data_IF_880951905751
#
_entry.id   IF_880951905751
#
_cell.length_a   1.000
_cell.length_b   1.000
_cell.length_c   1.000
_cell.angle_alpha   90.00
_cell.angle_beta   90.00
_cell.angle_gamma   90.00
#
_symmetry.space_group_name_H-M   'P 1'
#
loop_
_entity.id
_entity.type
_entity.pdbx_description
1 polymer ?
#
# COMPACT_ATOMS: atom_id res chain seq x y z
N UNK A 1 37.53 10.59 13.91
CA UNK A 1 37.70 11.50 12.81
C UNK A 1 37.67 10.22 11.68
N UNK A 2 36.08 9.38 12.00
CA UNK A 2 35.92 8.35 11.01
C UNK A 2 34.85 8.78 9.77
N UNK A 3 36.10 8.50 8.60
CA UNK A 3 35.06 8.79 7.41
C UNK A 3 34.68 6.85 6.98
N UNK A 4 33.45 6.94 7.00
CA UNK A 4 32.67 5.96 6.52
C UNK A 4 32.66 5.57 4.80
N UNK A 5 33.62 4.78 4.54
CA UNK A 5 33.27 3.91 3.04
C UNK A 5 32.36 3.31 2.81
N UNK A 6 31.30 4.27 2.02
CA UNK A 6 30.82 3.45 1.09
C UNK A 6 31.21 2.63 0.23
N UNK A 7 31.42 0.99 0.19
CA UNK A 7 31.24 0.24 -0.86
C UNK A 7 30.43 -0.01 -1.54
N UNK A 8 30.22 1.07 -2.76
CA UNK A 8 30.02 0.72 -4.12
C UNK A 8 30.54 -0.08 -5.00
N UNK A 9 29.96 -1.33 -5.02
CA UNK A 9 30.41 -1.81 -5.95
C UNK A 9 30.03 -1.57 -7.19
N UNK A 10 31.08 -1.21 -7.76
CA UNK A 10 30.66 -0.81 -9.25
C UNK A 10 30.04 -2.05 -10.13
N UNK A 11 28.41 -2.26 -9.97
CA UNK A 11 28.32 -2.52 -11.23
C UNK A 11 28.11 -2.05 -12.63
N UNK A 12 28.73 -2.71 -13.69
CA UNK A 12 29.18 -1.77 -14.82
C UNK A 12 27.78 -2.27 -15.68
N UNK A 13 26.77 -1.67 -15.19
CA UNK A 13 25.62 -1.45 -16.20
C UNK A 13 25.47 -1.31 -17.84
N UNK A 14 24.50 -2.27 -18.38
CA UNK A 14 24.80 -1.62 -19.44
C UNK A 14 24.97 0.01 -20.19
N UNK A 15 25.65 0.29 -20.99
CA UNK A 15 25.54 1.42 -21.55
C UNK A 15 24.23 2.20 -21.70
N UNK A 16 22.93 1.62 -21.91
CA UNK A 16 21.95 2.01 -22.74
C UNK A 16 21.13 2.30 -20.77
N UNK A 17 21.84 1.40 -20.04
CA UNK A 17 21.23 1.70 -18.52
C UNK A 17 21.50 2.93 -17.92
N UNK A 18 22.81 3.43 -18.08
CA UNK A 18 23.65 4.33 -17.99
C UNK A 18 23.16 5.59 -18.92
N UNK A 19 23.09 5.74 -19.82
CA UNK A 19 22.48 6.66 -20.76
C UNK A 19 21.03 7.10 -20.21
N UNK A 20 20.18 6.28 -19.69
CA UNK A 20 18.80 6.61 -18.98
C UNK A 20 19.15 6.68 -17.32
N UNK A 21 20.18 6.70 -17.11
CA UNK A 21 20.56 7.05 -15.20
C UNK A 21 20.98 8.75 -15.27
N UNK A 22 21.43 8.39 -16.93
CA UNK A 22 22.44 10.22 -16.83
C UNK A 22 20.92 11.17 -17.08
N UNK A 23 20.20 10.70 -18.18
CA UNK A 23 18.90 11.43 -18.51
C UNK A 23 17.59 11.46 -17.29
N UNK A 24 17.64 11.05 -15.85
CA UNK A 24 17.26 11.26 -14.93
C UNK A 24 17.77 12.34 -14.24
N UNK A 25 19.01 12.83 -14.32
CA UNK A 25 19.53 13.86 -13.66
C UNK A 25 19.77 15.24 -14.18
N UNK A 26 19.33 15.19 -15.51
CA UNK A 26 18.71 16.57 -16.22
C UNK A 26 17.45 17.19 -15.48
N UNK A 27 17.30 18.30 -16.39
CA UNK A 27 16.26 19.31 -16.07
C UNK A 27 15.27 18.64 -16.97
N UNK A 28 13.91 18.80 -17.35
CA UNK A 28 13.16 18.52 -18.28
C UNK A 28 13.48 18.80 -19.78
N UNK A 29 14.10 20.12 -19.36
CA UNK A 29 14.74 21.13 -20.48
C UNK A 29 15.73 20.83 -21.26
N UNK A 30 16.50 20.29 -20.36
CA UNK A 30 18.08 19.65 -20.91
C UNK A 30 17.92 18.39 -21.63
N UNK A 31 16.47 17.28 -20.90
CA UNK A 31 16.41 15.56 -21.26
C UNK A 31 15.66 15.93 -23.08
N UNK A 32 14.97 17.41 -23.04
CA UNK A 32 14.44 17.38 -24.61
C UNK A 32 15.57 17.77 -25.36
N UNK A 33 16.01 18.85 -24.94
CA UNK A 33 17.59 19.39 -26.21
C UNK A 33 18.25 18.02 -26.18
N UNK A 34 18.43 16.95 -25.56
CA UNK A 34 19.01 15.98 -25.57
C UNK A 34 18.54 14.83 -26.24
N UNK A 35 17.28 14.78 -26.41
CA UNK A 35 16.36 13.80 -27.72
C UNK A 35 16.20 14.55 -28.71
N UNK A 36 15.89 15.84 -29.01
CA UNK A 36 16.17 16.33 -29.98
C UNK A 36 17.41 16.13 -30.89
N UNK A 37 18.39 16.47 -29.90
CA UNK A 37 19.67 16.23 -30.59
C UNK A 37 20.08 14.64 -31.22
N UNK A 38 19.68 13.53 -30.48
CA UNK A 38 19.39 12.31 -30.68
C UNK A 38 18.85 11.84 -31.90
N UNK A 39 17.50 12.47 -31.77
CA UNK A 39 16.63 11.81 -32.76
C UNK A 39 16.14 12.35 -33.81
N UNK A 40 16.55 13.98 -33.65
CA UNK A 40 15.77 15.43 -34.52
C UNK A 40 14.75 15.76 -34.28
N UNK A 41 14.39 16.97 -34.66
CA UNK A 41 13.38 17.67 -34.53
C UNK A 41 11.63 16.97 -35.20
N UNK A 42 10.94 17.11 -34.65
CA UNK A 42 9.87 16.58 -36.07
C UNK A 42 9.91 17.66 -36.96
N UNK A 43 8.94 16.77 -38.28
CA UNK A 43 9.05 17.61 -39.43
C UNK A 43 7.60 17.67 -40.08
N UNK A 44 6.87 17.59 -39.15
CA UNK A 44 5.40 18.16 -39.11
C UNK A 44 4.23 18.12 -37.81
N UNK A 45 3.55 18.78 -38.39
CA UNK A 45 2.86 18.75 -36.68
C UNK A 45 2.22 17.68 -35.98
N UNK A 46 1.52 17.91 -35.25
CA UNK A 46 1.24 16.36 -34.93
C UNK A 46 -0.30 16.21 -35.24
N UNK A 47 -1.49 17.60 -35.18
CA UNK A 47 -2.77 17.73 -36.16
C UNK A 47 -2.72 18.37 -37.25
N UNK A 48 -3.11 18.14 -37.77
CA UNK A 48 -3.57 19.60 -38.96
C UNK A 48 -4.34 20.67 -38.79
N UNK A 49 -3.85 22.11 -38.75
CA UNK A 49 -4.14 23.06 -38.24
C UNK A 49 -5.95 23.25 -38.30
N UNK A 50 -6.14 23.19 -39.47
CA UNK A 50 -7.49 23.11 -40.24
C UNK A 50 -8.73 22.59 -39.35
N UNK A 51 -7.93 20.95 -38.99
CA UNK A 51 -8.95 20.38 -38.64
C UNK A 51 -9.28 20.96 -37.41
N UNK A 52 -8.08 21.00 -36.65
CA UNK A 52 -7.83 21.54 -35.19
C UNK A 52 -8.89 22.33 -34.73
N UNK A 53 -8.64 23.91 -35.69
CA UNK A 53 -9.57 24.68 -35.30
C UNK A 53 -10.78 24.12 -35.68
N UNK A 54 -11.23 23.71 -36.64
CA UNK A 54 -12.63 23.59 -36.72
C UNK A 54 -13.13 22.46 -35.82
N UNK A 55 -12.44 21.20 -35.12
CA UNK A 55 -12.70 20.60 -33.67
C UNK A 55 -13.12 21.80 -32.74
N UNK A 56 -12.35 22.60 -32.09
CA UNK A 56 -12.12 23.80 -31.55
C UNK A 56 -14.22 24.41 -31.51
N UNK A 57 -14.16 24.63 -32.42
CA UNK A 57 -15.52 25.13 -32.92
C UNK A 57 -16.67 24.61 -32.95
N UNK A 58 -16.36 23.21 -32.85
CA UNK A 58 -17.16 21.73 -32.44
C UNK A 58 -17.99 21.28 -33.96
N UNK A 59 -17.28 22.24 -35.22
CA UNK A 59 -17.89 21.40 -36.54
C UNK A 59 -17.79 20.07 -36.59
N UNK A 60 -16.88 19.84 -36.14
CA UNK A 60 -16.28 17.98 -36.30
C UNK A 60 -16.20 17.40 -35.17
N UNK A 61 -15.96 16.15 -34.96
CA UNK A 61 -16.01 15.05 -33.71
C UNK A 61 -15.07 14.51 -33.34
N UNK A 62 -13.73 14.83 -34.44
CA UNK A 62 -12.75 14.19 -34.63
C UNK A 62 -11.59 14.59 -35.11
N UNK A 63 -9.74 15.20 -35.02
CA UNK A 63 -9.10 15.56 -35.37
C UNK A 63 -8.35 15.04 -36.45
N UNK A 64 -7.96 14.96 -37.37
CA UNK A 64 -7.33 14.72 -38.19
C UNK A 64 -5.62 14.80 -38.17
N UNK A 65 -4.81 13.44 -37.83
CA UNK A 65 -3.40 13.57 -37.31
C UNK A 65 -2.24 13.69 -38.45
N UNK A 66 -1.49 14.38 -38.40
CA UNK A 66 -0.40 14.33 -39.65
C UNK A 66 0.19 13.23 -39.77
N UNK A 67 1.54 12.85 -40.98
CA UNK A 67 2.01 11.30 -40.74
C UNK A 67 2.87 11.80 -39.30
N UNK A 68 3.15 12.27 -38.13
CA UNK A 68 4.15 12.57 -37.17
C UNK A 68 4.32 11.39 -36.79
N UNK A 69 4.12 10.14 -36.94
CA UNK A 69 4.07 8.83 -36.54
C UNK A 69 5.70 8.28 -36.87
N UNK A 70 6.59 7.62 -35.63
CA UNK A 70 8.10 7.06 -36.27
C UNK A 70 7.97 5.92 -35.49
N UNK A 71 6.94 5.63 -35.19
CA UNK A 71 6.60 4.06 -34.42
C UNK A 71 7.66 2.70 -35.16
N UNK A 72 7.35 2.66 -36.53
CA UNK A 72 8.42 2.07 -37.32
C UNK A 72 10.14 2.13 -37.02
N UNK A 73 10.64 3.26 -35.98
CA UNK A 73 11.77 3.61 -35.92
C UNK A 73 12.35 2.95 -34.52
N UNK A 74 10.77 2.34 -33.75
CA UNK A 74 10.68 2.13 -32.42
C UNK A 74 10.61 3.41 -31.42
N UNK A 75 10.28 4.91 -32.05
CA UNK A 75 10.04 6.00 -31.45
C UNK A 75 8.48 6.48 -30.91
N UNK A 76 8.19 6.94 -29.96
CA UNK A 76 6.94 7.74 -29.34
C UNK A 76 7.20 9.22 -29.95
N UNK A 77 6.15 9.76 -30.04
CA UNK A 77 5.91 11.10 -30.43
C UNK A 77 5.42 12.08 -28.64
N UNK A 78 6.28 12.72 -28.33
CA UNK A 78 5.99 13.47 -26.87
C UNK A 78 5.89 14.62 -27.32
N UNK A 79 4.73 15.42 -26.38
CA UNK A 79 4.44 16.96 -26.31
C UNK A 79 5.24 17.76 -25.24
N UNK A 80 6.16 18.99 -25.76
CA UNK A 80 7.34 19.21 -24.71
C UNK A 80 6.50 20.38 -23.46
N UNK A 81 5.07 20.69 -23.91
CA UNK A 81 4.43 21.35 -23.19
C UNK A 81 3.56 20.83 -22.21
N UNK A 82 3.75 19.29 -21.99
CA UNK A 82 2.78 18.28 -21.35
C UNK A 82 3.69 18.91 -19.47
N UNK A 83 4.69 19.77 -19.44
CA UNK A 83 4.94 20.19 -18.78
C UNK A 83 4.45 21.49 -17.92
N UNK A 84 3.05 21.94 -18.74
CA UNK A 84 1.99 23.32 -18.91
C UNK A 84 1.15 22.74 -18.74
N UNK A 85 0.49 21.85 -19.54
CA UNK A 85 -0.74 21.28 -20.23
C UNK A 85 -0.84 19.83 -19.74
N UNK A 86 -2.13 18.98 -19.24
CA UNK A 86 -2.17 17.56 -18.84
C UNK A 86 -3.12 16.93 -20.55
N UNK A 87 -2.14 16.21 -21.34
CA UNK A 87 -2.66 15.32 -21.82
C UNK A 87 -2.93 15.64 -23.68
N UNK A 88 -2.21 16.72 -23.89
CA UNK A 88 -2.25 17.65 -24.82
C UNK A 88 -2.67 16.74 -26.75
N UNK A 89 -2.42 15.39 -26.35
CA UNK A 89 -2.80 14.41 -27.58
C UNK A 89 -4.15 13.33 -27.39
N UNK A 90 -5.25 14.00 -26.27
CA UNK A 90 -6.02 13.64 -26.36
C UNK A 90 -7.45 14.74 -26.50
N UNK A 91 -7.56 14.34 -27.56
CA UNK A 91 -9.28 14.94 -28.08
C UNK A 91 -10.07 15.17 -26.83
N UNK A 92 -10.73 14.87 -25.86
CA UNK A 92 -11.41 14.82 -24.51
C UNK A 92 -10.85 16.20 -23.95
N UNK A 93 -9.56 15.77 -23.73
CA UNK A 93 -8.83 17.25 -22.93
C UNK A 93 -8.77 18.36 -23.68
N UNK A 94 -8.45 18.49 -24.68
CA UNK A 94 -8.34 19.15 -25.91
C UNK A 94 -10.08 19.57 -26.12
N UNK A 95 -11.25 19.80 -26.18
CA UNK A 95 -12.22 19.80 -26.33
C UNK A 95 -12.53 20.50 -24.96
N UNK A 96 -12.19 20.46 -23.41
CA UNK A 96 -12.88 21.24 -22.63
C UNK A 96 -11.92 21.84 -22.44
N UNK A 97 -10.68 21.93 -22.57
CA UNK A 97 -9.46 22.79 -22.31
C UNK A 97 -9.39 24.07 -23.23
N UNK A 98 -9.88 23.56 -24.64
CA UNK A 98 -9.56 24.43 -25.64
C UNK A 98 -7.96 25.06 -26.04
N UNK A 99 -6.95 23.78 -25.83
CA UNK A 99 -5.68 24.21 -26.05
C UNK A 99 -5.45 24.82 -27.33
N UNK A 100 -4.49 25.98 -27.44
CA UNK A 100 -4.19 26.74 -28.61
C UNK A 100 -3.79 25.81 -29.86
N UNK A 101 -3.54 25.70 -31.00
CA UNK A 101 -3.43 24.90 -31.65
C UNK A 101 -1.48 25.14 -31.86
N UNK A 102 -0.92 25.89 -31.41
CA UNK A 102 0.51 26.11 -31.05
C UNK A 102 1.30 25.29 -30.17
N UNK A 103 0.92 24.37 -29.56
CA UNK A 103 1.14 23.52 -29.12
C UNK A 103 1.26 22.04 -29.66
N UNK A 104 0.48 21.94 -30.67
CA UNK A 104 0.70 21.11 -31.64
C UNK A 104 1.36 21.09 -32.91
N UNK A 105 2.49 21.77 -32.76
CA UNK A 105 3.37 22.53 -33.97
C UNK A 105 4.65 21.48 -33.77
N UNK A 106 5.16 20.94 -34.96
CA UNK A 106 6.28 20.26 -35.14
C UNK A 106 7.51 20.56 -33.79
N UNK A 107 7.84 21.93 -33.21
CA UNK A 107 8.95 22.76 -32.72
C UNK A 107 8.17 22.30 -31.24
N UNK A 108 7.19 21.66 -30.86
CA UNK A 108 6.76 21.43 -29.72
C UNK A 108 7.12 20.26 -29.88
N UNK A 109 7.09 19.11 -30.19
CA UNK A 109 7.42 17.34 -30.32
C UNK A 109 8.76 16.99 -30.38
N UNK A 110 9.09 16.29 -29.48
CA UNK A 110 10.48 15.78 -29.36
C UNK A 110 10.09 13.96 -29.16
N UNK A 111 10.78 13.57 -29.93
CA UNK A 111 10.52 11.92 -30.07
C UNK A 111 11.70 11.05 -28.87
N UNK A 112 11.08 9.91 -28.92
CA UNK A 112 11.93 9.20 -27.09
C UNK A 112 11.39 7.88 -27.46
N UNK A 113 12.22 6.52 -27.17
CA UNK A 113 12.39 5.70 -26.73
C UNK A 113 10.78 5.41 -25.59
N UNK A 114 10.50 3.77 -25.40
CA UNK A 114 9.51 4.11 -24.18
C UNK A 114 10.18 4.16 -23.03
N UNK A 115 11.44 4.01 -22.34
CA UNK A 115 12.07 4.17 -21.29
C UNK A 115 12.28 5.95 -21.18
N UNK A 116 12.58 6.31 -22.16
CA UNK A 116 13.10 8.09 -22.25
C UNK A 116 11.57 8.85 -22.26
N UNK A 117 10.75 8.06 -22.70
CA UNK A 117 9.29 8.61 -22.57
C UNK A 117 8.73 8.60 -20.54
N UNK A 118 8.94 7.23 -20.29
CA UNK A 118 9.00 7.17 -18.77
C UNK A 118 10.13 8.12 -17.89
N UNK A 119 10.97 8.81 -18.87
CA UNK A 119 12.08 9.46 -18.16
C UNK A 119 11.25 10.83 -17.75
N UNK A 120 10.97 11.72 -18.91
CA UNK A 120 10.26 12.82 -19.44
C UNK A 120 8.93 12.77 -18.36
N UNK A 121 8.23 12.08 -18.22
CA UNK A 121 6.70 12.12 -17.28
C UNK A 121 7.58 12.08 -16.05
N UNK A 122 8.63 11.67 -15.54
CA UNK A 122 9.25 11.17 -13.74
C UNK A 122 10.41 12.51 -13.60
N UNK A 123 10.40 13.58 -14.77
CA UNK A 123 11.25 15.24 -14.73
C UNK A 123 10.25 16.13 -14.81
N UNK A 124 8.94 15.78 -15.52
CA UNK A 124 7.85 16.31 -15.47
C UNK A 124 6.83 16.58 -14.02
N UNK A 125 6.74 15.25 -13.88
CA UNK A 125 6.20 15.08 -11.92
C UNK A 125 7.20 15.71 -11.25
N UNK A 126 8.50 15.35 -11.26
CA UNK A 126 9.38 16.38 -10.27
C UNK A 126 9.65 17.84 -10.13
N UNK A 127 9.37 18.56 -11.60
CA UNK A 127 9.47 20.04 -11.95
C UNK A 127 8.09 20.45 -11.44
N UNK A 128 7.27 19.90 -11.71
CA UNK A 128 5.83 20.95 -11.24
C UNK A 128 5.29 20.22 -10.08
N UNK A 129 5.94 19.92 -9.11
CA UNK A 129 5.42 18.77 -7.83
C UNK A 129 4.32 18.15 -8.05
N UNK A 130 4.26 17.42 -8.71
CA UNK A 130 3.25 15.96 -9.55
C UNK A 130 1.60 16.97 -9.89
N UNK A 131 2.14 17.85 -10.39
CA UNK A 131 0.61 18.80 -11.04
C UNK A 131 0.66 18.04 -12.54
N UNK A 132 1.91 18.20 -13.06
CA UNK A 132 1.35 17.15 -14.78
C UNK A 132 2.19 15.99 -14.46
N UNK A 133 2.84 15.22 -15.40
CA UNK A 133 3.81 13.54 -15.46
C UNK A 133 3.31 12.73 -14.97
N UNK A 134 2.47 12.70 -13.47
CA UNK A 134 2.27 11.51 -13.14
C UNK A 134 1.07 10.40 -13.60
N UNK A 135 0.22 11.33 -13.94
CA UNK A 135 -0.89 10.24 -15.34
C UNK A 135 -0.14 9.56 -16.12
N UNK A 136 0.50 10.44 -17.09
CA UNK A 136 1.43 9.35 -18.22
C UNK A 136 2.18 8.55 -17.65
N UNK A 137 2.95 8.80 -16.41
CA UNK A 137 3.75 7.77 -15.78
C UNK A 137 2.95 6.33 -15.05
N UNK A 138 1.88 7.08 -14.49
CA UNK A 138 1.62 5.74 -13.58
C UNK A 138 -0.06 4.70 -14.56
N UNK A 139 -0.89 5.81 -15.18
CA UNK A 139 -1.74 5.03 -16.00
C UNK A 139 -1.78 4.39 -17.44
N UNK A 140 0.20 4.76 -17.49
CA UNK A 140 0.10 4.07 -19.41
C UNK A 140 1.46 3.97 -19.06
N UNK A 141 2.47 4.42 -19.11
CA UNK A 141 4.00 4.13 -19.30
C UNK A 141 4.38 2.90 -18.37
N UNK A 142 4.26 2.91 -17.27
CA UNK A 142 4.88 1.78 -15.94
C UNK A 142 4.08 0.92 -16.66
N UNK A 143 2.70 0.37 -16.52
CA UNK A 143 2.08 -0.60 -16.91
C UNK A 143 2.52 -1.72 -17.74
N UNK A 144 2.98 -0.57 -18.96
CA UNK A 144 3.33 -1.09 -19.99
C UNK A 144 4.63 -1.55 -19.93
N UNK A 145 5.72 -0.95 -19.04
CA UNK A 145 7.51 -1.36 -19.44
C UNK A 145 6.96 -2.80 -18.17
N UNK A 146 6.13 -2.75 -17.20
CA UNK A 146 6.23 -3.92 -16.05
C UNK A 146 5.80 -5.10 -17.15
N UNK A 147 4.36 -4.68 -17.88
CA UNK A 147 3.85 -6.24 -18.59
C UNK A 147 5.12 -6.71 -19.45
N UNK A 148 5.80 -6.10 -20.51
CA UNK A 148 6.62 -6.05 -21.14
C UNK A 148 7.44 -6.49 -20.89
N UNK A 149 8.93 -6.40 -19.68
CA UNK A 149 10.44 -6.65 -19.32
C UNK A 149 10.14 -7.24 -18.09
N UNK A 150 9.11 -7.28 -16.99
CA UNK A 150 8.98 -7.96 -16.10
C UNK A 150 8.31 -8.90 -15.87
N UNK A 151 7.10 -8.75 -16.30
CA UNK A 151 6.16 -10.01 -16.65
C UNK A 151 6.61 -10.85 -18.22
N UNK A 152 7.43 -10.61 -18.84
CA UNK A 152 7.64 -10.66 -19.93
C UNK A 152 6.16 -11.05 -20.90
N UNK A 153 5.81 -10.18 -20.94
CA UNK A 153 4.61 -10.48 -21.92
C UNK A 153 4.88 -9.80 -23.28
N UNK A 154 4.83 -10.43 -24.53
CA UNK A 154 5.35 -9.46 -25.57
C UNK A 154 3.76 -8.70 -26.23
N UNK A 155 3.84 -7.74 -26.81
CA UNK A 155 2.97 -7.02 -27.46
C UNK A 155 2.39 -7.85 -28.83
N UNK A 156 1.20 -7.53 -28.71
CA UNK A 156 0.56 -8.26 -30.14
C UNK A 156 0.54 -7.49 -31.27
N UNK A 157 1.16 -6.29 -31.51
CA UNK A 157 0.85 -5.37 -32.55
C UNK A 157 2.61 -4.81 -32.92
N UNK A 158 2.56 -4.71 -34.11
CA UNK A 158 4.14 -5.35 -35.19
C UNK A 158 4.45 -3.76 -34.93
N UNK A 159 4.30 -2.60 -34.34
CA UNK A 159 4.90 -1.37 -34.23
C UNK A 159 5.54 -1.13 -32.35
N UNK A 160 4.78 -2.23 -31.58
CA UNK A 160 4.72 -2.01 -30.24
C UNK A 160 5.61 -3.31 -30.30
N UNK A 161 6.28 -4.07 -30.71
CA UNK A 161 7.22 -4.87 -30.49
C UNK A 161 8.56 -3.89 -31.18
N UNK A 162 8.80 -3.49 -32.24
CA UNK A 162 9.93 -2.55 -32.59
C UNK A 162 10.25 -1.83 -31.14
N UNK A 163 9.11 -1.25 -30.90
CA UNK A 163 9.02 -0.22 -29.40
C UNK A 163 9.86 -1.30 -28.38
N UNK A 164 9.36 -2.18 -28.41
CA UNK A 164 10.03 -2.89 -27.11
C UNK A 164 11.75 -3.13 -27.75
N UNK A 165 11.44 -4.13 -28.77
CA UNK A 165 12.98 -4.41 -29.17
C UNK A 165 14.17 -2.98 -29.11
N UNK A 166 13.80 -1.92 -29.51
CA UNK A 166 14.34 -0.85 -29.47
C UNK A 166 14.48 -0.20 -28.07
N UNK A 167 13.55 -0.11 -27.04
CA UNK A 167 13.96 -0.01 -25.80
C UNK A 167 14.73 -1.24 -25.09
N UNK A 168 15.28 -1.75 -25.29
CA UNK A 168 15.14 -2.88 -24.37
C UNK A 168 16.31 -2.80 -23.14
N UNK A 169 15.82 -3.32 -22.29
CA UNK A 169 16.47 -3.24 -20.70
C UNK A 169 16.08 -4.89 -20.42
N UNK A 170 17.41 -5.11 -19.30
CA UNK A 170 17.03 -6.44 -18.74
C UNK A 170 16.14 -6.45 -17.62
N UNK A 171 15.35 -7.53 -17.23
CA UNK A 171 14.73 -7.25 -16.43
C UNK A 171 15.51 -7.07 -14.49
N UNK A 172 16.27 -6.80 -14.52
CA UNK A 172 17.39 -6.74 -13.56
C UNK A 172 17.57 -4.98 -13.59
N UNK A 173 17.91 -4.37 -14.73
CA UNK A 173 18.22 -3.33 -14.99
C UNK A 173 16.89 -2.40 -15.14
N UNK A 174 15.74 -3.24 -15.93
CA UNK A 174 14.45 -2.35 -15.65
C UNK A 174 13.67 -1.89 -14.61
N UNK A 175 14.01 -2.81 -13.35
CA UNK A 175 13.69 -2.57 -11.61
C UNK A 175 14.40 -1.91 -11.01
N UNK A 176 15.70 -1.79 -11.19
CA UNK A 176 16.52 -0.55 -11.18
C UNK A 176 16.30 0.89 -11.40
N UNK A 177 16.18 0.98 -13.05
CA UNK A 177 15.34 2.16 -13.44
C UNK A 177 14.31 2.59 -12.83
N UNK A 178 13.02 1.69 -12.99
CA UNK A 178 12.00 1.94 -12.07
C UNK A 178 12.05 2.23 -10.81
N UNK A 179 13.05 2.09 -10.16
CA UNK A 179 13.30 2.45 -8.38
C UNK A 179 13.64 3.49 -8.88
N UNK A 180 14.83 3.68 -9.19
CA UNK A 180 15.55 4.99 -9.60
C UNK A 180 13.83 6.28 -10.00
N UNK A 181 13.07 5.98 -10.48
CA UNK A 181 12.30 6.96 -10.84
C UNK A 181 11.19 7.43 -9.61
N UNK A 182 10.74 6.07 -9.48
CA UNK A 182 9.86 6.25 -8.12
C UNK A 182 10.32 6.80 -6.78
N UNK A 183 11.69 6.93 -6.57
CA UNK A 183 12.15 7.39 -5.61
C UNK A 183 12.10 8.96 -5.86
N UNK A 184 12.26 9.44 -7.23
CA UNK A 184 12.30 11.26 -7.73
C UNK A 184 10.90 11.06 -7.28
N UNK A 185 10.08 10.47 -7.85
CA UNK A 185 8.29 10.57 -7.26
C UNK A 185 7.97 10.84 -6.24
N UNK A 186 8.32 10.34 -5.51
CA UNK A 186 8.05 10.03 -3.55
C UNK A 186 7.45 11.64 -3.32
N UNK A 187 8.28 12.68 -3.32
CA UNK A 187 7.47 14.18 -3.41
C UNK A 187 6.59 14.13 -3.94
N UNK A 188 6.72 14.46 -5.35
CA UNK A 188 5.43 14.61 -6.04
C UNK A 188 4.19 14.24 -5.74
N UNK A 189 4.27 12.62 -5.43
CA UNK A 189 3.39 11.80 -5.40
C UNK A 189 2.21 12.60 -4.01
N UNK A 190 3.32 12.78 -2.91
CA UNK A 190 2.68 13.09 -1.45
C UNK A 190 2.12 14.65 -1.65
N UNK A 191 2.99 15.18 -2.34
CA UNK A 191 2.44 16.97 -2.53
C UNK A 191 1.34 16.83 -3.73
N UNK A 192 1.27 16.06 -4.60
CA UNK A 192 -0.68 15.72 -4.66
C UNK A 192 -1.44 15.51 -4.64
N UNK A 193 -1.41 14.13 -3.34
CA UNK A 193 -1.53 13.90 -2.93
C UNK A 193 -2.73 14.72 -1.30
N UNK A 194 -1.42 15.25 -0.83
CA UNK A 194 -2.07 16.45 -0.02
C UNK A 194 -3.04 18.08 -0.67
N UNK A 195 -2.58 18.22 -1.75
CA UNK A 195 -3.59 18.91 -2.92
C UNK A 195 -4.87 18.51 -2.63
N UNK A 196 -4.78 17.15 -3.03
CA UNK A 196 -5.95 16.47 -2.99
C UNK A 196 -6.49 16.59 -1.76
N UNK A 197 -6.41 15.93 -0.90
CA UNK A 197 -6.85 15.92 0.57
C UNK A 197 -7.43 17.06 0.67
N UNK A 198 -6.76 18.65 0.70
CA UNK A 198 -6.87 19.58 1.39
C UNK A 198 -8.68 20.27 -0.08
N UNK A 199 -8.10 19.76 -1.03
CA UNK A 199 -9.33 20.15 -1.75
C UNK A 199 -10.88 19.15 -1.21
N UNK A 200 -10.78 18.19 -1.03
CA UNK A 200 -11.82 17.22 -0.56
C UNK A 200 -12.10 17.37 1.04
N UNK A 201 -11.45 18.46 1.38
CA UNK A 201 -11.12 18.79 3.16
C UNK A 201 -12.39 19.99 2.62
N UNK A 202 -11.62 20.70 2.25
CA UNK A 202 -12.37 22.22 1.62
C UNK A 202 -14.05 22.31 1.17
N UNK A 203 -13.72 21.37 0.37
CA UNK A 203 -14.93 20.87 -0.94
C UNK A 203 -16.25 20.24 0.81
N UNK A 204 -15.78 19.20 1.86
CA UNK A 204 -16.70 18.42 2.80
C UNK A 204 -17.05 19.66 3.87
N UNK A 205 -16.04 20.89 3.89
CA UNK A 205 -15.89 21.98 4.83
C UNK A 205 -17.50 23.02 4.19
N UNK A 206 -17.14 23.29 3.40
CA UNK A 206 -18.39 24.01 1.98
C UNK A 206 -19.76 23.63 2.25
N UNK A 207 -19.66 22.31 1.60
CA UNK A 207 -20.85 21.06 1.61
C UNK A 207 -21.65 21.21 3.08
N UNK A 208 -20.66 21.22 4.23
CA UNK A 208 -21.41 21.49 5.38
C UNK A 208 -21.99 22.81 5.75
N UNK A 209 -21.30 23.94 4.78
CA UNK A 209 -21.72 25.08 5.40
C UNK A 209 -21.47 25.63 6.63
N UNK A 210 -19.99 25.50 7.04
CA UNK A 210 -19.19 25.75 8.05
C UNK A 210 -17.92 26.29 8.17
N UNK A 211 -18.08 27.38 8.69
CA UNK A 211 -16.75 28.23 9.34
C UNK A 211 -15.81 27.85 9.24
N UNK A 212 -14.66 27.72 9.38
CA UNK A 212 -13.18 27.25 9.34
C UNK A 212 -12.71 26.73 11.31
N UNK A 213 -13.22 27.43 12.04
CA UNK A 213 -13.55 27.16 13.48
C UNK A 213 -14.31 26.21 13.63
N UNK A 214 -15.57 26.18 12.80
CA UNK A 214 -16.46 24.79 13.33
C UNK A 214 -16.16 24.10 12.91
N UNK A 215 -15.81 23.86 11.50
CA UNK A 215 -15.17 22.93 10.82
C UNK A 215 -14.40 22.14 11.63
N UNK A 216 -13.12 22.92 12.06
CA UNK A 216 -12.40 22.56 13.26
C UNK A 216 -12.66 22.08 14.14
N UNK A 217 -13.15 22.15 15.05
CA UNK A 217 -13.98 21.06 16.25
C UNK A 217 -15.32 20.32 16.04
N UNK A 218 -15.73 20.21 14.76
CA UNK A 218 -16.44 18.79 14.16
C UNK A 218 -15.52 17.97 14.00
N UNK A 219 -14.04 18.38 13.12
CA UNK A 219 -13.23 17.26 13.38
C UNK A 219 -12.76 16.64 14.28
N UNK A 220 -12.43 17.56 15.29
CA UNK A 220 -12.56 17.15 16.90
C UNK A 220 -12.92 16.34 17.66
N UNK A 221 -14.24 16.73 17.48
CA UNK A 221 -15.17 16.01 17.77
C UNK A 221 -15.53 14.66 17.21
N UNK A 222 -15.35 14.45 16.34
CA UNK A 222 -15.57 13.65 15.30
C UNK A 222 -14.20 12.49 16.02
N UNK A 223 -12.84 12.97 15.64
CA UNK A 223 -11.90 12.24 16.35
C UNK A 223 -12.50 11.00 17.32
N UNK A 224 -12.32 11.97 18.46
CA UNK A 224 -12.79 11.85 19.91
C UNK A 224 -13.81 10.67 20.01
N UNK A 225 -15.05 10.75 19.22
CA UNK A 225 -16.18 9.77 18.81
C UNK A 225 -15.72 8.55 18.47
N UNK A 226 -15.00 8.71 17.47
CA UNK A 226 -13.90 7.38 16.93
C UNK A 226 -13.05 6.64 18.02
N UNK A 227 -12.35 7.41 18.67
CA UNK A 227 -11.84 6.96 19.67
C UNK A 227 -12.55 6.43 20.71
N UNK A 228 -13.29 6.61 21.51
CA UNK A 228 -14.85 6.06 22.07
C UNK A 228 -15.30 4.46 21.78
N UNK A 229 -15.64 4.98 20.46
CA UNK A 229 -16.22 4.24 20.07
C UNK A 229 -15.37 2.60 19.80
N UNK A 230 -14.09 3.07 19.88
CA UNK A 230 -12.92 1.81 19.31
C UNK A 230 -12.62 1.47 21.34
N UNK A 231 -12.90 1.82 21.84
CA UNK A 231 -12.29 1.90 23.38
C UNK A 231 -13.56 1.04 23.60
N UNK A 232 -14.93 1.47 23.14
CA UNK A 232 -16.50 1.24 23.58
C UNK A 232 -16.39 -0.77 22.82
N UNK A 233 -15.85 -0.88 21.83
CA UNK A 233 -15.46 -1.95 21.09
C UNK A 233 -14.89 -2.62 22.02
N UNK A 234 -13.12 -2.36 22.10
CA UNK A 234 -12.80 -3.09 22.82
C UNK A 234 -13.15 -3.62 24.00
N UNK A 235 -13.41 -3.21 24.99
CA UNK A 235 -14.41 -3.60 26.72
C UNK A 235 -15.60 -4.24 25.93
N UNK A 236 -15.98 -3.82 25.22
CA UNK A 236 -17.49 -5.07 25.18
C UNK A 236 -17.06 -6.24 24.53
N UNK A 237 -15.04 -6.87 23.68
CA UNK A 237 -14.90 -7.58 23.57
C UNK A 237 -14.53 -8.69 24.85
N UNK A 238 -13.59 -8.07 25.61
CA UNK A 238 -12.97 -8.26 26.67
C UNK A 238 -14.42 -8.50 27.33
N UNK A 239 -14.78 -8.20 27.94
CA UNK A 239 -16.22 -8.65 28.88
C UNK A 239 -16.90 -9.66 28.28
N UNK A 240 -17.31 -9.92 26.58
CA UNK A 240 -17.81 -11.34 26.27
C UNK A 240 -16.92 -12.74 26.76
N UNK A 241 -15.65 -12.21 26.26
CA UNK A 241 -14.32 -13.12 26.36
C UNK A 241 -14.47 -13.94 27.96
N UNK A 242 -14.87 -12.91 28.81
CA UNK A 242 -14.22 -13.08 30.54
C UNK A 242 -15.98 -13.47 30.82
N UNK A 243 -17.62 -13.58 29.76
CA UNK A 243 -18.31 -14.27 30.26
C UNK A 243 -18.20 -15.47 29.98
N UNK A 244 -17.93 -16.10 28.88
CA UNK A 244 -17.42 -17.47 28.30
C UNK A 244 -16.56 -18.33 28.89
N UNK A 245 -15.48 -17.62 29.90
CA UNK A 245 -14.65 -18.25 30.42
C UNK A 245 -15.21 -18.15 31.81
N UNK A 246 -16.30 -17.69 32.34
CA UNK A 246 -16.75 -17.75 33.43
C UNK A 246 -18.36 -18.82 33.38
N UNK A 247 -18.45 -19.14 31.76
CA UNK A 247 -19.74 -20.06 31.74
C UNK A 247 -19.06 -21.60 31.66
N UNK A 248 -17.83 -21.23 30.77
CA UNK A 248 -16.89 -22.56 30.61
C UNK A 248 -16.66 -23.41 31.98
N UNK A 249 -16.10 -22.67 33.11
CA UNK A 249 -15.85 -22.65 34.06
C UNK A 249 -16.94 -23.21 35.73
N UNK A 250 -18.38 -22.63 35.00
CA UNK A 250 -19.16 -22.98 35.62
C UNK A 250 -19.91 -24.34 34.99
N UNK A 251 -19.54 -24.72 33.67
CA UNK A 251 -19.55 -26.41 33.16
C UNK A 251 -19.10 -27.35 33.23
N UNK A 252 -17.74 -27.01 33.69
CA UNK A 252 -16.36 -27.95 33.85
C UNK A 252 -17.19 -28.34 36.02
N UNK A 253 -17.97 -27.33 36.30
CA UNK A 253 -18.07 -27.75 37.98
C UNK A 253 -19.37 -28.17 37.54
N UNK A 254 -19.87 -28.13 36.91
CA UNK A 254 -21.25 -28.90 37.36
C UNK A 254 -20.97 -30.61 36.24
N UNK A 255 -19.85 -30.63 35.47
CA UNK A 255 -19.53 -32.15 35.47
C UNK A 255 -18.91 -32.93 36.37
N UNK A 256 -18.38 -32.06 36.86
CA UNK A 256 -17.06 -32.42 38.14
C UNK A 256 -18.54 -33.14 38.90
N UNK A 257 -19.41 -32.20 39.65
CA UNK A 257 -20.47 -32.92 40.06
C UNK A 257 -21.38 -33.38 40.18
N UNK A 258 -21.47 -34.22 38.59
CA UNK A 258 -22.14 -35.39 38.45
C UNK A 258 -20.94 -36.35 38.63
N UNK A 259 -19.59 -35.97 38.67
CA UNK A 259 -18.56 -37.25 39.24
C UNK A 259 -18.60 -37.23 40.13
N UNK A 260 -18.78 -36.46 41.33
CA UNK A 260 -18.48 -36.38 42.81
C UNK A 260 -19.22 -35.39 42.92
N UNK A 261 -20.57 -36.18 43.69
CA UNK A 261 -21.92 -35.29 44.17
C UNK A 261 -21.95 -34.78 45.27
N UNK A 262 -20.76 -35.87 46.30
CA UNK A 262 -20.92 -35.23 47.72
C UNK A 262 -20.11 -34.09 47.81
N UNK A 263 -18.95 -33.82 47.03
CA UNK A 263 -18.25 -32.35 46.96
C UNK A 263 -18.83 -31.09 46.60
N UNK A 264 -20.37 -31.34 46.44
CA UNK A 264 -21.11 -30.08 46.70
C UNK A 264 -21.51 -29.30 47.11
N UNK A 265 -21.80 -30.57 48.46
CA UNK A 265 -22.21 -29.90 49.58
C UNK A 265 -21.08 -29.23 50.88
N UNK A 266 -19.94 -30.17 50.07
CA UNK A 266 -18.14 -29.70 50.91
C UNK A 266 -17.69 -28.45 50.04
N UNK A 267 -18.67 -27.71 49.10
CA UNK A 267 -17.70 -26.75 48.16
C UNK A 267 -16.44 -26.73 47.48
N UNK A 268 -16.46 -28.27 47.29
CA UNK A 268 -15.20 -28.10 46.86
C UNK A 268 -15.40 -28.26 44.83
N UNK A 269 -14.67 -27.86 44.61
CA UNK A 269 -15.03 -26.84 42.63
C UNK A 269 -13.90 -27.90 41.90
N UNK A 270 -14.52 -27.59 40.71
CA UNK A 270 -13.32 -28.61 39.88
C UNK A 270 -12.29 -27.96 39.80
N UNK A 271 -11.94 -26.65 39.92
CA UNK A 271 -10.21 -25.95 39.99
C UNK A 271 -9.56 -26.11 41.12
N UNK A 272 -10.19 -26.82 41.74
CA UNK A 272 -9.68 -27.18 43.77
C UNK A 272 -8.21 -27.63 43.02
N UNK A 273 -7.27 -26.50 43.72
CA UNK A 273 -5.89 -27.30 43.66
C UNK A 273 -5.48 -28.33 45.21
N UNK A 274 -4.23 -29.22 43.75
CA UNK A 274 -3.57 -30.49 44.75
C UNK A 274 -3.41 -30.50 45.84
N UNK A 275 -3.15 -28.88 46.48
CA UNK A 275 -2.28 -28.49 47.84
C UNK A 275 -4.09 -28.53 48.63
N UNK A 276 -4.86 -27.92 48.25
CA UNK A 276 -5.95 -28.24 48.82
C UNK A 276 -6.98 -29.32 49.33
N UNK A 277 -6.77 -30.22 48.31
CA UNK A 277 -7.34 -31.98 48.10
C UNK A 277 -6.34 -32.31 49.42
N UNK A 278 -4.96 -32.12 49.32
CA UNK A 278 -4.28 -32.99 50.20
C UNK A 278 -4.70 -32.79 51.88
N UNK A 279 -5.07 -31.18 51.61
CA UNK A 279 -4.72 -30.43 53.17
C UNK A 279 -6.75 -30.93 53.85
N UNK A 280 -7.15 -31.29 52.77
CA UNK A 280 -8.93 -32.03 53.17
C UNK A 280 -8.53 -33.56 53.53
N UNK A 281 -7.55 -33.85 53.07
CA UNK A 281 -7.30 -35.44 53.13
C UNK A 281 -6.76 -35.17 54.31
N UNK A 282 -5.62 -34.65 54.63
CA UNK A 282 -5.24 -34.31 55.91
C UNK A 282 -5.85 -34.50 57.31
N UNK A 283 -6.56 -33.60 56.86
CA UNK A 283 -7.73 -33.23 57.82
C UNK A 283 -8.37 -34.82 58.38
N UNK A 284 -8.80 -34.76 57.94
CA UNK A 284 -10.07 -36.09 57.72
C UNK A 284 -9.37 -37.56 58.13
N UNK A 285 -8.57 -38.05 57.88
CA UNK A 285 -7.79 -38.95 57.59
C UNK A 285 -6.66 -39.20 58.21
N UNK A 286 -5.44 -38.52 58.05
CA UNK A 286 -4.20 -38.72 58.18
C UNK A 286 -3.95 -37.65 59.55
N UNK A 287 -4.99 -36.89 59.76
CA UNK A 287 -4.18 -35.98 61.03
C UNK A 287 -3.70 -36.33 62.05
N UNK A 288 -3.71 -37.89 62.48
CA UNK A 288 -3.31 -38.87 63.40
C UNK A 288 -2.22 -39.85 63.11
N UNK A 289 -2.05 -39.56 61.76
CA UNK A 289 -1.25 -40.98 61.14
C UNK A 289 -0.08 -40.58 60.77
N UNK A 290 0.29 -39.18 60.70
CA UNK A 290 1.21 -38.12 59.82
C UNK A 290 1.72 -37.28 60.71
N UNK A 291 2.72 -36.77 61.17
CA UNK A 291 2.91 -35.65 61.96
C UNK A 291 2.78 -34.32 61.54
N UNK A 292 3.19 -33.60 60.14
CA UNK A 292 2.71 -33.05 59.13
C UNK A 292 2.08 -33.04 57.84
N UNK A 293 1.38 -31.88 57.62
CA UNK A 293 1.01 -31.85 56.55
C UNK A 293 2.00 -31.79 55.03
N UNK A 294 2.77 -31.38 55.69
CA UNK A 294 4.54 -31.83 54.33
C UNK A 294 4.92 -32.96 54.14
N UNK A 295 4.73 -33.76 55.22
CA UNK A 295 4.67 -35.29 55.11
C UNK A 295 3.91 -36.23 54.11
N UNK A 296 2.62 -35.72 54.62
CA UNK A 296 1.53 -36.34 53.65
C UNK A 296 1.80 -36.00 52.14
N UNK A 297 2.09 -34.50 51.81
CA UNK A 297 2.52 -33.74 50.60
C UNK A 297 3.63 -34.74 50.10
N UNK A 298 4.26 -35.11 50.61
CA UNK A 298 5.89 -36.11 50.09
C UNK A 298 5.17 -37.43 50.05
N UNK A 299 4.76 -38.01 50.71
CA UNK A 299 3.85 -39.25 50.66
C UNK A 299 3.37 -39.48 49.58
N UNK A 300 2.15 -38.31 49.08
CA UNK A 300 1.30 -38.61 48.19
C UNK A 300 2.12 -37.61 46.96
N UNK A 301 2.99 -37.89 46.49
CA UNK A 301 4.05 -36.92 45.78
C UNK A 301 3.63 -37.29 44.28
N UNK A 302 3.06 -38.79 43.99
CA UNK A 302 3.56 -39.36 43.18
C UNK A 302 2.29 -39.46 42.36
N UNK A 303 0.90 -39.45 43.40
CA UNK A 303 -0.23 -39.70 42.89
C UNK A 303 -1.09 -39.02 42.05
N UNK A 304 -2.03 -39.42 41.32
CA UNK A 304 -2.61 -38.55 39.93
C UNK A 304 -3.55 -37.27 41.28
N UNK A 305 -3.96 -36.26 40.82
CA UNK A 305 -4.91 -35.07 41.59
C UNK A 305 -6.31 -35.71 40.75
N UNK A 306 -6.37 -37.06 39.99
CA UNK A 306 -7.80 -37.83 40.45
C UNK A 306 -7.91 -38.78 41.04
N UNK A 307 -7.04 -39.70 41.38
CA UNK A 307 -6.87 -40.11 42.50
C UNK A 307 -6.99 -39.66 43.84
N UNK A 308 -6.40 -38.71 43.81
CA UNK A 308 -6.43 -38.18 45.35
C UNK A 308 -7.74 -37.23 45.70
N UNK A 309 -8.63 -36.98 44.36
CA UNK A 309 -10.27 -36.66 44.63
C UNK A 309 -11.29 -37.63 44.67
N UNK A 310 -10.51 -39.11 44.11
CA UNK A 310 -11.23 -40.33 44.54
C UNK A 310 -11.17 -41.03 46.28
N UNK A 311 -10.10 -40.74 46.28
CA UNK A 311 -9.67 -40.88 47.86
C UNK A 311 -10.62 -39.70 48.89
N UNK A 312 -10.24 -38.70 48.43
CA UNK A 312 -11.42 -37.58 49.53
C UNK A 312 -12.96 -38.10 49.05
N UNK A 313 -13.42 -38.53 47.88
CA UNK A 313 -14.62 -38.39 47.26
C UNK A 313 -15.23 -39.85 48.00
N UNK A 314 -14.52 -40.82 48.25
CA UNK A 314 -14.85 -41.98 49.35
C UNK A 314 -15.21 -41.63 50.77
N UNK A 315 -14.00 -40.80 50.88
CA UNK A 315 -14.06 -40.76 52.77
C UNK A 315 -14.94 -39.66 53.02
N UNK A 316 -15.72 -38.90 51.96
CA UNK A 316 -16.72 -37.81 52.28
C UNK A 316 -18.16 -38.65 52.03
N UNK A 317 -17.86 -39.70 51.27
CA UNK A 317 -19.40 -40.49 51.15
C UNK A 317 -19.98 -41.38 52.43
N UNK A 318 -18.77 -41.82 53.04
CA UNK A 318 -18.56 -42.47 54.36
C UNK A 318 -18.81 -42.12 55.74
N UNK A 319 -19.14 -40.84 55.91
CA UNK A 319 -19.22 -39.58 57.13
C UNK A 319 -19.93 -38.90 56.60
#
# INVERSE_FOLDING_TARGET
MELSHKNTDLENYSDKLNEYLSLLELTYTEAVQYLLSKYGPATVDYYSEQSYERFLRGEIKSITKRKYSRTQEGLYCHHIDENKFENLSNINFIRVNKYPFKYQTKDRLVYCDLFEHLILHTLIAKETLGKFGLRGYFSYIEPIIKEWYIDGIDPKIIYMKICKEKAFLSPKETKILLENTRQILRRPIKRRSMRMFGYKDLRRRLNLNMTIREYKNFKDCKLNMKEELKFNYTNFYRRKIKIEKEKEIALKNITFYKKYPVFRKHKIIHSVSRKSILNHLFNIKYKNIVNSKKELTTLKINNYRDELLEELHSLLEEN
#
